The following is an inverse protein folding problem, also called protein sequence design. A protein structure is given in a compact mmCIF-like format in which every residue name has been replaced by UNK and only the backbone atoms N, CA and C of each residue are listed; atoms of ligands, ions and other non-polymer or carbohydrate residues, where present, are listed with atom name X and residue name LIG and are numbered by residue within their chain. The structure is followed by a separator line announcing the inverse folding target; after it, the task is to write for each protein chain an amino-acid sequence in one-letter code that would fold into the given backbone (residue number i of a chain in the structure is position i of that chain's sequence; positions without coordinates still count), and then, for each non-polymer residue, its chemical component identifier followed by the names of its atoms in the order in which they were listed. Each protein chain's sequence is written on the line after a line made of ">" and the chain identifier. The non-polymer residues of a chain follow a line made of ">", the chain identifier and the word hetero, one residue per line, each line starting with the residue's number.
data_IF_626804864357
#
_entry.id   IF_626804864357
#
_cell.length_a   1.000
_cell.length_b   1.000
_cell.length_c   1.000
_cell.angle_alpha   90.00
_cell.angle_beta   90.00
_cell.angle_gamma   90.00
#
_symmetry.space_group_name_H-M   'P 1'
#
loop_
_entity.id
_entity.type
_entity.pdbx_description
1 polymer ?
#
# COMPACT_ATOMS: atom_id res chain seq x y z
N UNK A 1 6.52 -44.34 5.73
CA UNK A 1 5.40 -43.60 5.47
C UNK A 1 5.24 -42.22 4.38
N UNK A 2 4.71 -42.96 3.10
CA UNK A 2 4.56 -42.14 2.01
C UNK A 2 3.98 -40.48 2.72
N UNK A 3 4.76 -39.42 2.35
CA UNK A 3 3.05 -38.39 2.63
C UNK A 3 3.53 -38.00 1.23
N UNK A 4 2.23 -37.90 0.39
CA UNK A 4 1.97 -37.58 -0.79
C UNK A 4 0.68 -36.14 -0.41
N UNK A 5 1.52 -35.28 -1.04
CA UNK A 5 0.14 -33.62 -1.08
C UNK A 5 -0.12 -33.74 -2.51
N UNK A 6 -1.28 -33.35 -2.68
CA UNK A 6 -1.75 -33.01 -4.20
C UNK A 6 -2.83 -31.94 -4.12
N UNK A 7 -2.34 -30.80 -4.73
CA UNK A 7 -3.18 -29.30 -4.16
C UNK A 7 -3.05 -29.27 -5.63
N UNK A 8 -3.45 -29.50 -6.75
CA UNK A 8 -3.93 -29.72 -7.95
C UNK A 8 -5.11 -29.10 -8.07
N UNK A 9 -5.69 -27.82 -8.94
CA UNK A 9 -6.84 -27.73 -8.93
C UNK A 9 -7.86 -26.95 -8.22
N UNK A 10 -6.87 -26.49 -6.80
CA UNK A 10 -6.89 -25.28 -5.70
C UNK A 10 -6.66 -24.12 -6.41
N UNK A 11 -7.41 -23.02 -5.36
CA UNK A 11 -6.55 -21.20 -6.11
C UNK A 11 -6.24 -21.35 -4.18
N UNK A 12 -4.76 -21.60 -4.31
CA UNK A 12 -4.18 -21.55 -2.86
C UNK A 12 -2.68 -20.81 -3.24
N UNK A 13 -2.42 -19.85 -2.25
CA UNK A 13 -1.44 -18.71 -2.83
C UNK A 13 -0.81 -18.94 -1.28
N UNK A 14 -0.65 -19.25 -0.18
CA UNK A 14 -0.17 -19.26 1.10
C UNK A 14 0.06 -20.87 1.49
N UNK A 15 1.33 -21.21 1.84
CA UNK A 15 1.66 -22.28 1.92
C UNK A 15 2.30 -22.72 3.50
N UNK A 16 1.81 -21.59 4.13
CA UNK A 16 1.98 -21.63 5.53
C UNK A 16 2.34 -23.37 6.31
N UNK A 17 3.51 -23.26 7.32
CA UNK A 17 3.49 -24.37 7.61
C UNK A 17 4.45 -25.65 6.66
N UNK A 18 5.01 -24.93 6.08
CA UNK A 18 5.96 -26.01 4.64
C UNK A 18 7.26 -26.09 5.75
N UNK A 19 7.40 -24.90 5.87
CA UNK A 19 8.96 -24.84 6.69
C UNK A 19 8.44 -24.05 7.99
N UNK A 20 9.87 -24.11 8.85
CA UNK A 20 10.35 -23.26 9.92
C UNK A 20 11.48 -22.76 9.75
N UNK A 21 11.40 -21.01 9.84
CA UNK A 21 12.85 -20.31 9.42
C UNK A 21 13.27 -19.52 10.81
N UNK A 22 14.57 -19.87 11.06
CA UNK A 22 14.99 -19.44 11.93
C UNK A 22 16.05 -18.21 11.04
N UNK A 23 15.74 -16.92 11.49
CA UNK A 23 16.67 -15.76 10.96
C UNK A 23 17.75 -15.29 11.90
N UNK A 24 19.27 -15.26 11.86
CA UNK A 24 20.05 -14.73 13.06
C UNK A 24 20.13 -13.67 12.72
N UNK A 25 20.66 -12.77 13.77
CA UNK A 25 20.84 -11.56 13.70
C UNK A 25 21.88 -10.83 12.28
N UNK A 26 22.91 -11.74 11.92
CA UNK A 26 23.42 -11.77 10.21
C UNK A 26 22.72 -11.79 8.99
N UNK A 27 21.68 -12.40 9.21
CA UNK A 27 20.84 -12.47 8.31
C UNK A 27 20.55 -13.88 7.89
N UNK A 28 21.37 -14.69 7.81
CA UNK A 28 21.60 -15.99 8.63
C UNK A 28 20.03 -17.08 8.37
N UNK A 29 19.78 -17.82 7.41
CA UNK A 29 18.41 -18.25 7.58
C UNK A 29 18.89 -19.70 7.56
N UNK A 30 18.18 -20.46 9.03
CA UNK A 30 18.13 -21.90 9.08
C UNK A 30 16.83 -22.25 8.78
N UNK A 31 16.62 -23.18 7.89
CA UNK A 31 15.03 -23.37 7.11
C UNK A 31 14.99 -24.99 8.03
N UNK A 32 14.06 -25.29 8.32
CA UNK A 32 13.66 -26.59 8.39
C UNK A 32 12.44 -27.25 8.20
N UNK A 33 12.20 -27.99 7.29
CA UNK A 33 11.54 -28.72 6.99
C UNK A 33 10.38 -29.11 8.02
N UNK A 34 8.85 -29.18 7.91
CA UNK A 34 8.01 -29.43 9.40
C UNK A 34 7.41 -31.13 8.57
N UNK A 35 7.40 -31.02 7.59
CA UNK A 35 7.02 -32.61 7.29
C UNK A 35 7.72 -33.52 6.62
N UNK A 36 7.59 -34.48 6.51
CA UNK A 36 8.35 -35.32 5.29
C UNK A 36 7.62 -35.38 4.12
N UNK A 37 8.27 -34.87 3.27
CA UNK A 37 7.17 -34.92 2.26
C UNK A 37 8.13 -36.00 0.66
N UNK A 38 7.51 -36.78 0.39
CA UNK A 38 7.35 -37.30 -0.81
C UNK A 38 6.97 -37.17 -2.00
N UNK A 39 6.30 -36.32 -1.84
CA UNK A 39 5.03 -35.41 -3.23
C UNK A 39 4.75 -34.59 -3.02
N UNK A 40 4.82 -33.59 -3.44
CA UNK A 40 4.00 -32.09 -3.62
C UNK A 40 3.64 -31.64 -5.13
N UNK A 41 2.38 -31.71 -5.37
CA UNK A 41 2.19 -30.98 -6.54
C UNK A 41 1.08 -29.61 -6.23
N UNK A 42 1.32 -28.90 -6.67
CA UNK A 42 1.21 -27.37 -6.95
C UNK A 42 0.31 -27.13 -7.46
N UNK A 43 -0.78 -25.98 -7.60
CA UNK A 43 -1.42 -25.33 -8.70
C UNK A 43 -0.50 -24.30 -9.06
N UNK A 44 -0.95 -23.44 -10.47
CA UNK A 44 -0.68 -22.46 -10.66
C UNK A 44 -0.05 -21.46 -9.79
N UNK A 45 -1.36 -21.01 -8.98
CA UNK A 45 -1.20 -19.80 -8.12
C UNK A 45 0.05 -20.09 -7.16
N UNK A 46 0.45 -21.28 -6.58
CA UNK A 46 1.54 -21.42 -5.67
C UNK A 46 2.67 -20.62 -6.27
N UNK A 47 2.89 -20.33 -7.27
CA UNK A 47 4.16 -19.44 -7.65
C UNK A 47 4.35 -18.09 -7.13
N UNK A 48 3.05 -17.79 -6.55
CA UNK A 48 3.29 -16.75 -5.67
C UNK A 48 3.82 -16.33 -4.45
N UNK A 49 3.53 -17.77 -3.63
CA UNK A 49 4.38 -17.78 -2.23
C UNK A 49 6.15 -18.04 -2.41
N UNK A 50 6.23 -16.96 -2.18
CA UNK A 50 8.01 -16.89 -2.06
C UNK A 50 8.17 -17.24 -0.53
N UNK A 51 7.74 -16.65 0.42
CA UNK A 51 8.00 -16.95 1.97
C UNK A 51 8.91 -18.16 2.14
N UNK A 52 7.80 -19.53 1.88
CA UNK A 52 8.02 -20.78 2.39
C UNK A 52 8.52 -21.88 1.25
N UNK A 53 7.90 -21.78 -0.28
CA UNK A 53 8.17 -22.82 -0.97
C UNK A 53 9.07 -22.35 -1.78
N UNK A 54 9.74 -21.42 -1.61
CA UNK A 54 11.07 -21.15 -2.73
C UNK A 54 12.24 -21.14 -1.73
N UNK A 55 12.22 -21.44 -0.09
CA UNK A 55 12.85 -21.87 1.00
C UNK A 55 12.85 -23.22 1.17
N UNK A 56 11.85 -23.84 1.14
CA UNK A 56 11.41 -25.32 0.80
C UNK A 56 12.30 -25.93 -0.33
N UNK A 57 11.80 -25.34 -1.51
CA UNK A 57 12.89 -25.37 -2.36
C UNK A 57 14.25 -25.80 -2.44
N UNK A 58 14.90 -24.86 -2.00
CA UNK A 58 16.13 -24.37 -1.63
C UNK A 58 16.60 -25.53 -0.26
N UNK A 59 16.05 -25.82 0.50
CA UNK A 59 16.11 -26.86 1.39
C UNK A 59 16.47 -28.37 0.66
N UNK A 60 15.66 -28.32 -0.27
CA UNK A 60 15.36 -29.77 -0.77
C UNK A 60 15.69 -30.02 -1.80
N UNK A 61 17.01 -28.99 -2.47
CA UNK A 61 17.05 -28.92 -4.11
C UNK A 61 17.84 -30.51 -4.08
N UNK A 62 18.85 -31.12 -3.45
CA UNK A 62 19.41 -32.20 -3.90
C UNK A 62 18.69 -33.97 -3.90
N UNK A 63 17.11 -33.70 -3.10
CA UNK A 63 16.25 -35.28 -2.98
C UNK A 63 15.26 -34.48 -3.96
N UNK A 64 15.31 -33.40 -4.47
CA UNK A 64 14.05 -33.16 -5.42
C UNK A 64 14.45 -33.54 -6.84
N UNK A 65 16.04 -32.89 -7.07
CA UNK A 65 17.01 -33.22 -8.34
C UNK A 65 16.97 -34.79 -8.26
N UNK A 66 16.91 -35.42 -7.24
CA UNK A 66 17.83 -36.83 -7.05
C UNK A 66 15.99 -37.66 -7.32
N UNK A 67 14.65 -37.04 -7.70
CA UNK A 67 13.83 -37.77 -7.57
C UNK A 67 13.17 -38.05 -6.24
N UNK A 68 13.96 -37.89 -5.06
CA UNK A 68 13.25 -38.74 -3.83
C UNK A 68 12.24 -37.75 -3.66
N UNK A 69 12.21 -36.73 -4.17
CA UNK A 69 10.62 -35.44 -3.39
C UNK A 69 10.24 -35.38 -5.47
N UNK A 70 8.98 -35.85 -5.46
CA UNK A 70 8.26 -35.65 -6.56
C UNK A 70 7.58 -34.27 -6.72
N UNK A 71 8.42 -33.35 -6.74
CA UNK A 71 7.90 -31.57 -7.16
C UNK A 71 7.56 -31.09 -8.46
N UNK A 72 5.85 -30.62 -8.35
CA UNK A 72 5.58 -30.60 -9.54
C UNK A 72 4.85 -28.90 -9.44
N UNK A 73 4.52 -28.28 -10.40
CA UNK A 73 3.32 -27.18 -10.01
C UNK A 73 2.37 -27.39 -11.51
N UNK A 74 1.38 -26.80 -11.52
CA UNK A 74 0.64 -26.92 -13.01
C UNK A 74 1.13 -25.62 -13.73
N UNK A 75 0.83 -25.83 -15.10
CA UNK A 75 0.84 -24.56 -15.27
C UNK A 75 -0.35 -24.08 -16.15
N UNK A 76 -0.93 -22.43 -16.44
CA UNK A 76 -1.89 -22.18 -17.04
C UNK A 76 -3.03 -22.67 -17.21
N UNK A 77 -2.45 -23.60 -18.47
CA UNK A 77 -3.19 -24.97 -19.22
C UNK A 77 -3.66 -26.24 -18.05
N UNK A 78 -2.91 -26.31 -16.65
CA UNK A 78 -3.48 -27.12 -15.93
C UNK A 78 -2.28 -28.30 -15.65
N UNK A 79 -1.24 -28.23 -16.56
CA UNK A 79 -0.56 -29.16 -16.86
C UNK A 79 0.60 -29.14 -15.75
N UNK A 80 0.85 -30.47 -15.41
CA UNK A 80 1.84 -30.71 -14.45
C UNK A 80 3.68 -30.65 -14.77
N UNK A 81 4.31 -29.17 -14.63
CA UNK A 81 5.62 -29.07 -15.12
C UNK A 81 6.36 -29.39 -13.77
N UNK A 82 7.45 -29.25 -13.60
CA UNK A 82 8.47 -29.58 -12.66
C UNK A 82 8.77 -28.40 -12.06
N UNK A 83 8.96 -28.41 -11.63
CA UNK A 83 8.80 -26.84 -10.27
C UNK A 83 10.03 -26.05 -10.32
N UNK A 84 10.13 -25.10 -10.63
CA UNK A 84 10.93 -24.10 -10.69
C UNK A 84 11.27 -22.88 -9.87
N UNK A 85 11.81 -22.15 -9.42
CA UNK A 85 12.09 -20.83 -9.38
C UNK A 85 12.17 -19.46 -9.99
N UNK A 86 12.00 -19.99 -11.27
CA UNK A 86 12.15 -19.13 -12.38
C UNK A 86 10.26 -18.82 -12.31
N UNK A 87 10.72 -16.91 -12.78
CA UNK A 87 9.13 -16.77 -13.02
C UNK A 87 9.12 -15.59 -14.58
N UNK A 88 8.20 -15.63 -14.75
CA UNK A 88 8.09 -14.60 -16.10
C UNK A 88 7.88 -13.28 -15.66
N UNK A 89 8.30 -12.33 -16.77
CA UNK A 89 7.69 -10.54 -16.58
C UNK A 89 6.78 -10.34 -17.81
N UNK A 90 5.41 -10.62 -18.36
CA UNK A 90 5.51 -10.57 -19.27
C UNK A 90 5.23 -9.26 -19.64
N UNK A 91 5.25 -7.72 -19.14
CA UNK A 91 5.51 -6.62 -19.95
C UNK A 91 6.90 -6.29 -20.44
N UNK A 92 7.34 -5.91 -21.36
CA UNK A 92 8.46 -5.79 -21.73
C UNK A 92 9.67 -4.68 -21.10
N UNK A 93 8.39 -3.26 -20.76
CA UNK A 93 9.08 -2.26 -20.35
C UNK A 93 9.69 -2.56 -18.69
N UNK A 94 8.47 -3.43 -17.98
CA UNK A 94 9.04 -3.66 -17.07
C UNK A 94 9.85 -4.52 -16.85
N UNK A 95 10.06 -5.47 -17.30
CA UNK A 95 10.83 -6.21 -17.63
C UNK A 95 12.72 -5.15 -17.85
N UNK A 96 12.70 -4.65 -18.80
CA UNK A 96 13.77 -3.79 -18.78
C UNK A 96 13.87 -3.20 -17.65
N UNK A 97 13.21 -2.27 -17.49
CA UNK A 97 13.37 -1.68 -15.97
C UNK A 97 13.59 -2.51 -14.92
N UNK A 98 13.36 -3.90 -14.22
CA UNK A 98 13.58 -4.58 -13.32
C UNK A 98 15.27 -5.07 -13.85
N UNK A 99 15.15 -5.49 -14.88
CA UNK A 99 16.83 -5.85 -14.69
C UNK A 99 17.72 -5.17 -14.98
N UNK A 100 17.60 -3.55 -15.29
CA UNK A 100 18.14 -2.39 -14.98
C UNK A 100 18.35 -2.04 -13.68
N UNK A 101 17.14 -2.32 -12.51
CA UNK A 101 17.58 -1.96 -11.48
C UNK A 101 17.78 -2.76 -10.27
N UNK A 102 17.37 -4.11 -10.95
CA UNK A 102 17.22 -5.54 -10.12
C UNK A 102 18.24 -6.66 -10.55
N UNK A 103 19.11 -6.59 -11.18
CA UNK A 103 19.79 -7.13 -12.02
C UNK A 103 19.89 -8.55 -11.49
N UNK A 104 20.59 -8.40 -9.94
CA UNK A 104 20.76 -10.21 -9.30
C UNK A 104 19.68 -10.68 -8.86
N UNK A 105 18.78 -10.73 -9.49
CA UNK A 105 17.25 -11.57 -9.79
C UNK A 105 17.31 -12.14 -10.64
N UNK A 106 17.97 -11.70 -11.74
CA UNK A 106 17.93 -12.26 -13.20
C UNK A 106 18.68 -13.28 -13.78
N UNK A 107 17.76 -14.17 -14.37
CA UNK A 107 18.52 -15.44 -14.91
C UNK A 107 18.44 -15.45 -16.18
N UNK A 108 18.82 -14.71 -16.87
CA UNK A 108 18.42 -14.47 -18.46
C UNK A 108 17.20 -13.38 -18.43
N UNK A 109 16.28 -13.16 -19.29
CA UNK A 109 14.90 -13.02 -19.25
C UNK A 109 13.70 -13.53 -18.34
N UNK A 110 14.05 -14.14 -17.55
CA UNK A 110 13.29 -14.77 -16.26
C UNK A 110 13.94 -14.37 -14.70
N UNK A 111 12.89 -13.73 -13.29
CA UNK A 111 13.81 -13.58 -12.25
C UNK A 111 13.75 -15.06 -11.44
N UNK A 112 14.59 -15.01 -11.01
CA UNK A 112 15.02 -16.44 -10.65
C UNK A 112 15.20 -16.20 -9.26
N UNK A 113 13.65 -16.73 -8.14
CA UNK A 113 13.59 -16.74 -6.89
C UNK A 113 14.95 -17.08 -6.07
N UNK A 114 15.58 -17.50 -6.22
CA UNK A 114 16.32 -18.53 -5.99
C UNK A 114 17.65 -17.44 -5.26
N UNK A 115 18.00 -16.63 -6.27
CA UNK A 115 19.35 -15.19 -5.70
C UNK A 115 18.92 -14.64 -4.97
N UNK A 116 19.78 -14.00 -4.37
CA UNK A 116 19.39 -12.79 -3.47
C UNK A 116 20.32 -11.46 -4.46
N UNK A 117 19.49 -10.51 -3.09
CA UNK A 117 20.02 -8.54 -3.77
C UNK A 117 21.37 -8.66 -3.14
N UNK A 118 22.28 -8.11 -4.08
CA UNK A 118 23.24 -7.67 -3.27
C UNK A 118 22.70 -6.15 -2.66
N UNK A 119 23.94 -6.00 -1.75
CA UNK A 119 24.59 -4.44 -0.92
C UNK A 119 23.45 -3.40 -1.28
N UNK A 120 23.95 -3.25 -3.21
CA UNK A 120 23.37 -1.95 -3.80
C UNK A 120 21.72 -2.16 -4.24
N UNK A 121 21.46 -3.26 -4.41
CA UNK A 121 19.90 -3.54 -4.67
C UNK A 121 19.13 -4.04 -3.87
N UNK A 122 19.08 -4.25 -2.40
CA UNK A 122 18.58 -4.51 -1.37
C UNK A 122 17.49 -3.56 -0.80
N UNK A 123 18.45 -2.84 -0.94
CA UNK A 123 17.35 -1.20 -0.40
C UNK A 123 17.11 -0.02 -1.29
N UNK A 124 17.14 -0.60 -2.70
CA UNK A 124 16.67 0.41 -3.85
C UNK A 124 15.35 0.49 -3.77
N UNK A 125 14.73 1.21 -4.16
CA UNK A 125 13.41 2.14 -4.39
C UNK A 125 12.86 1.34 -5.28
N UNK A 126 11.51 1.40 -5.45
CA UNK A 126 11.06 0.68 -6.36
C UNK A 126 10.16 1.71 -6.76
N UNK A 127 10.10 2.29 -8.13
CA UNK A 127 9.73 3.47 -8.69
C UNK A 127 10.25 3.52 -10.58
N UNK A 128 8.36 3.11 -10.44
CA UNK A 128 8.13 3.01 -11.70
C UNK A 128 7.63 4.08 -12.58
N UNK A 129 8.04 5.09 -12.75
CA UNK A 129 7.63 6.64 -13.47
C UNK A 129 7.03 5.87 -14.57
N UNK A 130 5.78 6.87 -15.26
CA UNK A 130 5.13 7.05 -16.14
C UNK A 130 5.52 7.00 -17.61
N UNK A 131 6.70 7.57 -17.67
CA UNK A 131 8.01 7.74 -19.17
C UNK A 131 8.27 5.70 -18.98
N UNK A 132 8.48 5.29 -17.99
CA UNK A 132 8.92 3.92 -18.38
C UNK A 132 8.03 3.03 -19.18
N UNK A 133 6.67 3.68 -19.20
CA UNK A 133 5.52 2.86 -20.21
C UNK A 133 5.41 1.75 -19.89
N UNK A 134 5.39 1.53 -18.50
CA UNK A 134 4.46 -0.14 -18.22
C UNK A 134 3.56 -0.36 -17.90
N UNK A 135 2.62 -0.94 -18.15
CA UNK A 135 0.99 -1.10 -18.80
C UNK A 135 0.53 -2.12 -17.59
N UNK A 136 1.21 -3.25 -17.81
CA UNK A 136 1.10 -5.04 -16.47
C UNK A 136 2.30 -4.87 -15.75
N UNK A 137 1.79 -4.89 -14.43
CA UNK A 137 2.99 -5.23 -13.41
C UNK A 137 3.09 -6.68 -12.72
N UNK A 138 2.24 -7.50 -14.05
CA UNK A 138 2.89 -8.93 -13.09
C UNK A 138 4.47 -9.17 -13.41
N UNK A 139 4.65 -9.40 -12.45
CA UNK A 139 6.18 -9.70 -12.04
C UNK A 139 7.07 -8.73 -10.80
N UNK A 140 6.00 -8.25 -10.29
CA UNK A 140 6.48 -6.94 -9.28
C UNK A 140 6.85 -7.74 -8.09
N UNK A 141 5.32 -8.68 -7.60
CA UNK A 141 5.29 -9.30 -6.54
C UNK A 141 6.68 -9.92 -5.77
N UNK A 142 7.35 -10.90 -7.29
CA UNK A 142 8.72 -11.05 -6.96
C UNK A 142 9.63 -10.33 -6.31
N UNK A 143 9.65 -9.04 -6.67
CA UNK A 143 10.53 -8.25 -6.04
C UNK A 143 9.94 -7.86 -4.19
N UNK A 144 8.74 -7.60 -4.68
CA UNK A 144 8.03 -6.45 -3.26
C UNK A 144 8.14 -7.58 -2.26
N UNK A 145 7.46 -9.17 -2.31
CA UNK A 145 7.53 -10.36 -1.46
C UNK A 145 9.06 -10.76 -1.39
N UNK A 146 9.49 -10.56 -1.99
CA UNK A 146 11.00 -11.18 -2.06
C UNK A 146 11.84 -10.63 -0.16
N UNK A 147 11.95 -11.90 0.77
CA UNK A 147 11.97 -11.55 1.57
C UNK A 147 13.56 -11.05 1.87
N UNK A 148 14.14 -10.70 1.15
CA UNK A 148 15.69 -10.04 0.87
C UNK A 148 15.55 -9.04 0.86
N UNK A 149 14.20 -8.30 -0.19
CA UNK A 149 14.18 -6.67 -0.44
C UNK A 149 13.49 -6.17 0.80
N UNK A 150 14.53 -5.02 0.80
CA UNK A 150 14.43 -3.81 2.49
C UNK A 150 14.38 -2.47 1.72
N UNK A 151 13.27 -2.26 0.86
CA UNK A 151 13.39 -1.04 -0.20
C UNK A 151 12.93 -0.63 0.76
N UNK A 152 12.23 0.83 0.92
CA UNK A 152 11.71 1.62 1.83
C UNK A 152 10.75 2.40 1.17
N UNK A 153 10.37 2.53 -0.40
CA UNK A 153 9.67 3.14 -1.18
C UNK A 153 8.74 2.33 -2.57
N UNK A 154 7.65 1.78 -2.50
CA UNK A 154 7.55 1.68 -3.78
C UNK A 154 6.68 3.08 -4.70
N UNK A 155 6.68 2.84 -5.63
CA UNK A 155 5.84 4.23 -6.56
C UNK A 155 5.74 3.68 -7.27
N UNK A 156 4.26 3.29 -8.06
CA UNK A 156 3.91 2.80 -9.40
C UNK A 156 3.19 3.75 -10.48
N UNK A 157 3.25 4.15 -11.54
CA UNK A 157 2.76 4.81 -12.22
C UNK A 157 2.61 4.42 -13.54
N UNK A 158 1.16 3.85 -14.17
CA UNK A 158 0.64 3.59 -15.34
C UNK A 158 1.50 4.89 -16.35
N UNK A 159 1.34 4.00 -17.77
CA UNK A 159 1.41 4.77 -18.88
C UNK A 159 0.86 5.79 -19.17
N UNK A 160 1.24 7.09 -18.36
CA UNK A 160 0.54 8.34 -19.02
C UNK A 160 -1.20 8.52 -18.31
N UNK A 161 -1.41 9.64 -18.28
CA UNK A 161 -2.28 9.98 -17.59
C UNK A 161 -3.90 9.30 -17.49
N UNK A 162 -4.04 9.05 -18.94
CA UNK A 162 -5.78 8.31 -18.75
C UNK A 162 -4.94 6.60 -19.00
N UNK A 163 -4.30 6.71 -19.21
CA UNK A 163 -4.11 4.32 -18.85
C UNK A 163 -4.28 4.38 -17.62
N UNK A 164 -4.89 2.99 -17.66
CA UNK A 164 -4.71 2.08 -16.31
C UNK A 164 -4.00 1.34 -16.40
N UNK A 165 -2.86 0.58 -15.59
CA UNK A 165 -2.28 -0.73 -15.68
C UNK A 165 -2.55 -1.68 -14.89
N UNK A 166 -2.84 -2.80 -15.59
CA UNK A 166 -3.21 -4.04 -14.42
C UNK A 166 -1.86 -4.41 -13.25
N UNK A 167 -2.24 -4.49 -12.25
CA UNK A 167 -1.18 -4.98 -10.71
C UNK A 167 -1.55 -6.50 -10.22
N UNK A 168 -0.86 -7.43 -9.84
CA UNK A 168 -1.32 -8.51 -8.91
C UNK A 168 -1.53 -7.37 -7.34
N UNK A 169 -2.15 -8.29 -7.03
CA UNK A 169 -2.12 -8.04 -5.84
C UNK A 169 -0.66 -8.23 -4.59
N UNK A 170 -0.42 -7.68 -4.03
CA UNK A 170 0.96 -7.92 -3.76
C UNK A 170 0.91 -8.32 -1.49
N UNK A 171 2.00 -8.47 -1.10
CA UNK A 171 1.79 -8.42 0.28
C UNK A 171 3.13 -7.47 0.68
N UNK A 172 2.92 -6.22 1.34
CA UNK A 172 4.22 -5.20 1.55
C UNK A 172 4.67 -4.93 2.78
N UNK A 173 6.19 -5.58 2.80
CA UNK A 173 7.52 -5.68 3.49
C UNK A 173 7.54 -4.63 4.50
N UNK A 174 8.23 -5.06 5.52
CA UNK A 174 8.04 -4.20 6.92
C UNK A 174 8.67 -3.14 6.65
N UNK A 175 9.66 -2.60 5.77
CA UNK A 175 10.83 -1.93 5.73
C UNK A 175 10.17 -0.16 4.81
N UNK A 176 8.68 -0.83 4.79
CA UNK A 176 8.31 0.37 3.08
C UNK A 176 7.17 1.19 4.46
N UNK A 177 7.87 2.66 3.75
CA UNK A 177 7.50 3.47 4.66
C UNK A 177 7.06 4.24 3.96
N UNK A 178 6.55 4.70 2.32
CA UNK A 178 5.85 5.41 1.43
C UNK A 178 4.96 3.62 0.23
N UNK A 179 3.91 4.23 -0.02
CA UNK A 179 3.05 3.18 -0.90
C UNK A 179 2.72 4.60 -2.20
N UNK A 180 2.95 4.31 -3.41
CA UNK A 180 2.38 5.35 -4.32
C UNK A 180 1.72 4.77 -5.48
N UNK A 181 0.47 4.43 -5.71
CA UNK A 181 -0.22 4.07 -6.85
C UNK A 181 -1.06 5.12 -7.56
N UNK A 182 -0.80 4.90 -9.17
CA UNK A 182 -1.36 5.98 -9.64
C UNK A 182 -1.98 5.26 -10.96
N UNK A 183 -3.29 5.26 -11.19
CA UNK A 183 -3.93 4.85 -12.56
C UNK A 183 -3.74 3.20 -12.43
N UNK A 184 -3.12 2.32 -11.22
CA UNK A 184 -3.12 1.23 -11.09
C UNK A 184 -4.73 0.49 -10.65
N UNK A 185 -4.98 -0.74 -11.83
CA UNK A 185 -5.70 -1.47 -11.24
C UNK A 185 -5.20 -3.12 -10.36
N UNK A 186 -5.56 -2.40 -8.96
CA UNK A 186 -5.44 -4.35 -8.06
C UNK A 186 -6.44 -3.79 -7.03
N UNK A 187 -6.99 -5.27 -6.72
CA UNK A 187 -7.96 -5.87 -5.74
C UNK A 187 -7.74 -5.14 -4.24
N UNK A 188 -6.46 -5.58 -4.23
CA UNK A 188 -5.81 -5.84 -2.59
C UNK A 188 -4.35 -5.05 -2.70
N UNK A 189 -3.77 -4.94 -1.61
CA UNK A 189 -2.37 -4.43 -1.23
C UNK A 189 -2.42 -5.05 0.24
N UNK A 190 -2.00 -5.65 0.38
CA UNK A 190 -1.74 -6.15 1.79
C UNK A 190 -0.78 -5.45 2.44
N UNK A 191 -1.18 -4.84 3.07
CA UNK A 191 -0.24 -3.65 4.20
C UNK A 191 -0.18 -4.34 6.01
N UNK A 192 -0.64 -6.19 5.86
CA UNK A 192 -0.44 -6.42 7.35
C UNK A 192 1.24 -6.46 7.83
N UNK A 193 2.18 -6.23 7.01
CA UNK A 193 3.49 -6.67 7.74
C UNK A 193 4.35 -5.05 7.56
N UNK A 194 3.27 -3.96 7.10
CA UNK A 194 4.10 -2.64 6.73
C UNK A 194 4.15 -1.46 7.95
N UNK A 195 5.02 -2.20 8.92
CA UNK A 195 4.69 -1.81 10.11
C UNK A 195 5.25 0.08 10.17
N UNK A 196 6.11 -0.02 9.45
CA UNK A 196 7.20 1.85 9.20
C UNK A 196 6.51 2.04 7.83
N UNK A 197 5.00 2.13 7.56
CA UNK A 197 4.55 2.85 6.37
C UNK A 197 3.72 4.24 7.23
N UNK A 198 4.34 4.95 6.28
CA UNK A 198 3.95 6.48 6.98
C UNK A 198 3.65 7.60 6.11
N UNK A 199 3.41 6.74 4.48
CA UNK A 199 2.36 7.53 3.42
C UNK A 199 2.01 6.36 2.87
N UNK A 200 0.73 6.54 2.01
CA UNK A 200 -0.01 6.07 1.04
C UNK A 200 -0.94 7.28 0.64
N UNK A 201 -0.73 7.08 -0.58
CA UNK A 201 -1.21 7.61 -1.97
C UNK A 201 -1.86 6.70 -2.69
N UNK A 202 -3.02 6.53 -3.42
CA UNK A 202 -3.41 5.61 -4.01
C UNK A 202 -4.56 6.78 -4.65
N UNK A 203 -4.52 6.67 -6.24
CA UNK A 203 -5.24 7.69 -7.16
C UNK A 203 -5.55 7.01 -8.60
N UNK A 204 -6.77 6.75 -8.66
CA UNK A 204 -7.35 6.47 -10.05
C UNK A 204 -7.39 4.63 -9.64
N UNK A 205 -7.39 3.98 -8.61
CA UNK A 205 -7.66 2.44 -8.64
C UNK A 205 -8.92 2.23 -8.42
N UNK A 206 -9.31 1.68 -9.84
CA UNK A 206 -10.96 0.87 -9.48
C UNK A 206 -11.11 -0.32 -9.29
N UNK A 207 -10.49 -1.19 -8.97
CA UNK A 207 -10.76 -1.93 -8.46
C UNK A 207 -10.18 -2.60 -6.91
N UNK A 208 -9.75 -1.38 -6.31
CA UNK A 208 -9.03 -1.63 -5.03
C UNK A 208 -10.22 -1.27 -3.86
N UNK A 209 -10.88 -1.88 -3.01
CA UNK A 209 -11.85 -2.46 -2.16
C UNK A 209 -11.42 -1.69 -0.94
N UNK A 210 -10.32 -2.13 -0.34
CA UNK A 210 -9.89 -1.63 1.10
C UNK A 210 -8.46 -0.88 0.98
N UNK A 211 -8.08 -0.04 1.91
CA UNK A 211 -6.92 0.38 2.53
C UNK A 211 -6.47 0.21 3.95
N UNK A 212 -5.55 -0.50 4.44
CA UNK A 212 -5.71 -0.48 5.80
C UNK A 212 -4.31 -0.39 6.49
N UNK A 213 -3.96 0.84 6.98
CA UNK A 213 -2.81 1.59 7.55
C UNK A 213 -2.88 0.69 9.14
N UNK A 214 -3.53 0.03 9.61
CA UNK A 214 -3.56 -0.10 10.88
C UNK A 214 -2.63 -0.84 11.67
N UNK A 215 -2.12 -1.59 10.61
CA UNK A 215 -0.65 -2.07 11.07
C UNK A 215 0.38 -1.28 11.27
N UNK A 216 0.43 -0.23 10.95
CA UNK A 216 1.32 0.81 10.88
C UNK A 216 1.55 1.23 12.59
N UNK A 217 2.78 1.29 13.27
CA UNK A 217 3.15 1.32 14.23
C UNK A 217 3.79 3.03 14.44
N UNK A 218 4.27 3.22 13.08
CA UNK A 218 4.76 5.14 13.09
C UNK A 218 3.95 6.15 12.68
N UNK A 219 2.85 5.41 11.48
CA UNK A 219 1.60 6.77 11.08
C UNK A 219 1.28 7.28 11.81
N UNK A 220 1.19 9.11 12.08
CA UNK A 220 1.10 9.62 12.68
C UNK A 220 1.56 9.46 14.58
N UNK A 221 2.34 9.21 14.38
CA UNK A 221 2.64 8.79 15.93
C UNK A 221 4.23 9.67 16.29
N UNK A 222 4.55 10.75 15.46
CA UNK A 222 5.83 11.62 15.52
C UNK A 222 5.33 12.84 16.56
N UNK A 223 6.51 13.50 16.56
CA UNK A 223 5.60 14.65 17.28
C UNK A 223 5.17 16.32 16.42
N UNK A 224 4.87 17.33 16.76
CA UNK A 224 3.64 18.21 16.04
C UNK A 224 5.24 18.71 15.28
N UNK A 225 6.33 18.87 15.35
CA UNK A 225 6.98 19.62 14.27
C UNK A 225 7.20 18.24 13.22
N UNK A 226 7.74 16.85 13.24
CA UNK A 226 7.67 16.22 12.67
C UNK A 226 6.14 15.65 11.49
N UNK A 227 5.30 15.31 12.33
CA UNK A 227 3.95 15.23 11.51
C UNK A 227 3.52 16.38 11.05
N UNK A 228 3.79 17.52 11.43
CA UNK A 228 3.54 19.01 10.45
C UNK A 228 4.51 19.20 9.58
N UNK A 229 5.25 18.47 9.08
CA UNK A 229 6.38 19.16 8.14
C UNK A 229 5.71 17.91 6.57
N UNK A 230 5.65 18.69 5.46
CA UNK A 230 5.36 17.94 4.63
C UNK A 230 6.21 16.74 3.99
N UNK A 231 7.50 16.81 4.12
CA UNK A 231 8.08 15.52 3.65
C UNK A 231 8.71 14.44 4.72
N UNK A 232 8.00 14.81 5.54
CA UNK A 232 8.34 13.67 6.88
C UNK A 232 7.17 12.99 7.48
N UNK A 233 6.09 13.77 7.34
CA UNK A 233 5.00 13.94 8.11
C UNK A 233 3.87 12.70 7.43
N UNK A 234 3.41 12.36 8.44
CA UNK A 234 2.25 11.26 7.94
C UNK A 234 1.19 11.52 6.46
N UNK A 235 0.70 10.99 6.11
CA UNK A 235 0.18 11.68 5.16
C UNK A 235 -0.67 9.85 4.18
N UNK A 236 -2.19 10.36 4.13
CA UNK A 236 -2.85 9.29 3.60
C UNK A 236 -3.65 10.27 2.08
N UNK A 237 -3.54 10.10 1.22
CA UNK A 237 -4.07 10.93 0.04
C UNK A 237 -4.60 9.37 -0.88
N UNK A 238 -6.14 9.41 -0.86
CA UNK A 238 -7.15 8.76 -1.65
C UNK A 238 -7.98 9.28 -2.75
N UNK A 239 -7.81 9.17 -3.85
CA UNK A 239 -8.78 9.92 -4.89
C UNK A 239 -8.81 9.13 -6.27
N UNK A 240 -10.41 9.20 -6.46
CA UNK A 240 -11.15 8.86 -7.35
C UNK A 240 -11.08 7.04 -7.87
N UNK A 241 -11.03 6.62 -6.13
CA UNK A 241 -11.06 5.31 -5.82
C UNK A 241 -12.82 4.62 -5.95
N UNK A 242 -13.26 4.44 -6.99
CA UNK A 242 -14.79 4.51 -6.81
C UNK A 242 -15.90 3.63 -6.06
N UNK A 243 -15.04 2.20 -5.75
CA UNK A 243 -15.26 1.00 -4.93
C UNK A 243 -14.77 0.61 -3.46
N UNK A 244 -14.09 1.80 -3.61
CA UNK A 244 -13.14 1.73 -2.40
C UNK A 244 -14.07 1.74 -1.19
N UNK A 245 -14.34 0.76 -0.29
CA UNK A 245 -15.36 0.72 1.36
C UNK A 245 -14.69 1.27 2.65
N UNK A 246 -13.51 0.99 2.54
CA UNK A 246 -12.60 0.55 4.19
C UNK A 246 -11.38 1.51 3.81
N UNK A 247 -11.38 2.39 4.88
CA UNK A 247 -9.78 2.78 5.36
C UNK A 247 -9.78 2.64 6.55
N UNK A 248 -8.67 2.46 7.15
CA UNK A 248 -8.26 2.55 8.64
C UNK A 248 -7.08 2.96 8.91
N UNK A 249 -6.72 3.61 9.78
CA UNK A 249 -6.10 4.41 10.18
C UNK A 249 -5.21 3.05 11.08
N UNK A 250 -4.13 3.68 12.01
CA UNK A 250 -3.71 2.67 13.28
C UNK A 250 -4.47 3.21 14.46
N UNK A 251 -4.34 1.88 15.42
CA UNK A 251 -5.39 2.06 16.96
C UNK A 251 -4.91 2.69 17.71
N UNK A 252 -4.73 3.97 17.80
CA UNK A 252 -4.01 4.96 18.74
C UNK A 252 -4.98 5.74 19.03
N UNK A 253 -4.90 6.13 20.39
CA UNK A 253 -5.48 7.33 20.97
C UNK A 253 -5.16 8.98 20.75
N UNK A 254 -4.03 9.30 20.30
CA UNK A 254 -3.81 10.15 19.25
C UNK A 254 -2.74 10.29 17.91
N UNK A 255 -3.64 10.12 16.76
CA UNK A 255 -2.77 10.62 15.91
C UNK A 255 -2.35 12.04 14.97
N UNK A 256 -1.40 12.31 14.72
CA UNK A 256 -1.04 13.66 14.49
C UNK A 256 -0.65 13.39 12.92
N UNK A 257 -0.72 14.29 11.92
CA UNK A 257 -0.95 14.12 9.96
C UNK A 257 -0.49 15.41 9.32
N UNK A 258 0.78 15.22 8.42
CA UNK A 258 0.44 15.94 7.43
C UNK A 258 -0.31 16.85 6.67
N UNK A 259 -1.28 15.14 6.32
CA UNK A 259 -1.77 15.20 4.96
C UNK A 259 -2.89 14.19 5.57
N UNK A 260 -4.16 14.59 5.17
CA UNK A 260 -5.12 14.06 4.99
C UNK A 260 -6.11 14.30 3.95
N UNK A 261 -6.43 13.30 2.61
CA UNK A 261 -7.20 14.08 1.41
C UNK A 261 -7.99 12.54 0.79
N UNK A 262 -9.03 12.89 0.99
CA UNK A 262 -10.17 11.60 0.20
C UNK A 262 -11.17 12.62 -0.46
N UNK A 263 -10.76 11.70 -1.88
CA UNK A 263 -12.06 12.59 -2.62
C UNK A 263 -12.32 11.54 -3.97
N UNK A 264 -13.60 11.95 -4.20
CA UNK A 264 -14.18 11.04 -5.40
C UNK A 264 -14.24 9.51 -4.69
N UNK A 265 -14.55 9.34 -3.85
CA UNK A 265 -15.20 8.02 -2.85
C UNK A 265 -16.65 7.41 -2.89
N UNK A 266 -17.08 7.10 -3.91
CA UNK A 266 -18.26 6.62 -3.92
C UNK A 266 -19.11 5.81 -3.13
N UNK A 267 -18.61 4.55 -3.14
CA UNK A 267 -18.35 3.43 -2.23
C UNK A 267 -18.20 3.43 -0.68
N UNK A 268 -17.42 4.47 -0.04
CA UNK A 268 -16.59 4.44 1.25
C UNK A 268 -18.13 4.08 1.87
N UNK A 269 -17.89 3.21 2.99
CA UNK A 269 -18.37 3.22 4.04
C UNK A 269 -18.22 3.18 5.60
N UNK A 270 -16.73 2.94 5.38
CA UNK A 270 -15.91 3.35 6.54
C UNK A 270 -14.53 3.81 6.56
N UNK A 271 -14.53 5.21 7.39
CA UNK A 271 -13.46 5.89 7.82
C UNK A 271 -13.59 6.84 8.83
N UNK A 272 -12.90 6.53 10.07
CA UNK A 272 -13.02 7.19 11.44
C UNK A 272 -11.53 8.04 11.34
N UNK A 273 -11.77 9.09 11.75
CA UNK A 273 -10.68 10.38 11.86
C UNK A 273 -10.71 10.84 13.51
N UNK A 274 -11.75 10.57 13.86
CA UNK A 274 -11.93 10.58 15.80
C UNK A 274 -10.81 10.77 16.34
N UNK A 275 -9.58 9.82 15.82
CA UNK A 275 -8.34 9.80 16.83
C UNK A 275 -7.16 10.47 16.43
N UNK A 276 -7.99 11.48 15.24
CA UNK A 276 -6.25 12.53 14.80
C UNK A 276 -6.87 13.74 14.88
N UNK A 277 -5.24 14.10 16.12
CA UNK A 277 -5.61 15.27 16.99
C UNK A 277 -5.06 16.54 16.23
N UNK A 278 -4.34 16.28 15.31
CA UNK A 278 -3.57 17.40 14.43
C UNK A 278 -3.47 16.41 12.96
N UNK A 279 -3.63 17.76 11.69
CA UNK A 279 -3.79 17.41 10.28
C UNK A 279 -3.17 18.82 9.91
N UNK A 280 -2.10 19.10 9.43
CA UNK A 280 -2.08 20.05 8.62
C UNK A 280 -2.61 20.76 7.28
N UNK A 281 -2.93 20.05 6.51
CA UNK A 281 -3.78 19.43 5.53
C UNK A 281 -5.00 18.86 5.59
N UNK A 282 -6.30 19.45 5.43
CA UNK A 282 -7.41 18.50 5.62
C UNK A 282 -8.09 18.63 3.98
N UNK A 283 -8.41 17.48 3.54
CA UNK A 283 -8.78 18.04 1.85
C UNK A 283 -9.73 17.05 2.01
N UNK A 284 -11.12 17.33 1.81
CA UNK A 284 -12.16 16.38 1.75
C UNK A 284 -13.78 16.67 0.75
N UNK A 285 -12.93 16.14 -0.38
CA UNK A 285 -13.43 15.94 -1.33
C UNK A 285 -15.11 15.18 -2.02
N UNK A 286 -15.50 14.95 -2.93
CA UNK A 286 -16.90 14.55 -3.38
C UNK A 286 -16.94 13.10 -2.25
N UNK A 287 -17.95 12.75 -1.88
CA UNK A 287 -18.44 11.29 -0.90
C UNK A 287 -19.65 11.10 -1.15
N UNK A 288 -19.78 9.98 -1.31
CA UNK A 288 -21.36 9.43 -1.10
C UNK A 288 -21.97 10.07 -0.06
N UNK A 289 -22.97 10.38 -0.56
CA UNK A 289 -24.00 11.25 -0.01
C UNK A 289 -24.66 10.75 1.76
N UNK A 290 -24.87 9.52 1.51
CA UNK A 290 -25.01 8.82 2.96
C UNK A 290 -23.72 8.35 3.69
N UNK A 291 -22.69 8.54 3.01
CA UNK A 291 -21.82 8.27 4.38
C UNK A 291 -21.78 9.37 5.27
N UNK A 292 -21.39 8.26 6.81
CA UNK A 292 -21.25 9.41 8.05
C UNK A 292 -19.46 9.68 8.22
N UNK A 293 -19.36 10.81 7.88
CA UNK A 293 -18.16 11.54 7.37
C UNK A 293 -17.68 11.89 8.57
N UNK A 294 -16.95 11.23 9.69
CA UNK A 294 -16.45 11.69 11.09
C UNK A 294 -15.02 12.47 10.68
N UNK A 295 -14.97 13.44 11.14
CA UNK A 295 -13.87 14.29 11.44
C UNK A 295 -12.80 14.65 12.00
N UNK A 296 -11.81 14.48 11.80
CA UNK A 296 -10.93 14.72 13.00
C UNK A 296 -11.30 15.61 14.30
N UNK A 297 -10.76 15.05 15.50
CA UNK A 297 -10.89 15.76 16.66
C UNK A 297 -9.83 16.90 17.20
N UNK A 298 -9.25 18.06 16.43
CA UNK A 298 -8.37 19.00 16.38
C UNK A 298 -8.20 19.46 17.82
N UNK A 299 -7.08 18.99 18.30
CA UNK A 299 -6.59 19.84 19.64
C UNK A 299 -5.14 20.19 19.78
N UNK A 300 -4.20 19.75 18.55
CA UNK A 300 -3.16 20.45 18.85
C UNK A 300 -2.54 20.74 17.34
N UNK A 301 -2.70 21.84 17.35
CA UNK A 301 -2.11 23.06 16.17
C UNK A 301 -0.91 23.74 15.84
N UNK A 302 -0.64 23.40 15.12
CA UNK A 302 0.99 23.18 14.22
C UNK A 302 1.06 24.51 13.16
N UNK A 303 2.09 25.03 13.31
CA UNK A 303 1.86 26.08 11.78
C UNK A 303 3.05 26.26 11.47
N UNK A 304 4.30 25.58 10.50
CA UNK A 304 5.07 25.26 9.62
C UNK A 304 5.14 27.15 9.57
N UNK A 305 4.21 27.43 8.82
CA UNK A 305 4.56 29.26 8.22
C UNK A 305 3.28 30.33 9.17
N UNK A 306 3.08 29.47 10.56
CA UNK A 306 2.71 30.44 11.02
C UNK A 306 1.63 31.03 11.50
N UNK A 307 0.74 31.00 9.71
CA UNK A 307 -1.10 31.31 9.42
C UNK A 307 -2.38 30.45 10.16
N UNK A 308 -1.65 28.89 9.75
CA UNK A 308 -2.67 28.44 10.54
C UNK A 308 -2.64 27.23 10.83
N UNK A 309 -3.23 26.00 11.85
CA UNK A 309 -2.76 24.94 12.21
C UNK A 309 -3.02 23.80 11.16
N UNK A 310 -4.54 24.00 10.65
CA UNK A 310 -4.92 23.71 9.80
C UNK A 310 -5.37 24.19 8.33
N UNK A 311 -4.74 23.89 7.60
CA UNK A 311 -5.37 24.09 5.97
C UNK A 311 -6.86 23.37 5.52
N UNK A 312 -7.93 23.85 5.12
CA UNK A 312 -9.15 23.13 5.44
C UNK A 312 -9.76 23.51 3.57
N UNK A 313 -9.82 22.25 2.58
CA UNK A 313 -10.31 22.36 1.65
C UNK A 313 -11.35 21.18 1.57
N UNK A 314 -13.05 21.56 1.10
CA UNK A 314 -14.15 20.59 1.00
C UNK A 314 -14.69 21.05 -0.77
N UNK A 315 -15.40 19.97 -1.06
CA UNK A 315 -15.93 20.43 -2.19
C UNK A 315 -17.58 20.98 -1.81
N UNK A 316 -18.13 21.64 -3.14
CA UNK A 316 -19.73 22.02 -2.61
C UNK A 316 -20.80 20.99 -2.07
N UNK A 317 -20.60 19.81 -2.45
CA UNK A 317 -21.54 18.86 -1.76
C UNK A 317 -21.25 18.66 -0.53
N UNK A 318 -19.74 18.83 -0.18
CA UNK A 318 -19.33 17.86 1.49
C UNK A 318 -19.19 19.38 2.25
N UNK A 319 -19.71 20.09 1.76
CA UNK A 319 -19.95 21.77 2.43
C UNK A 319 -21.25 21.50 3.82
N UNK A 320 -22.49 21.18 2.71
CA UNK A 320 -23.25 20.92 3.17
C UNK A 320 -23.76 20.01 3.57
N UNK A 321 -22.99 18.83 4.40
CA UNK A 321 -22.80 17.95 5.43
C UNK A 321 -23.07 18.66 6.62
N UNK A 322 -24.06 17.80 7.65
CA UNK A 322 -24.18 18.47 9.07
C UNK A 322 -22.83 18.30 9.69
N UNK A 323 -22.05 17.26 9.77
CA UNK A 323 -20.17 16.60 10.07
C UNK A 323 -20.28 18.22 9.76
N UNK A 324 -19.60 18.21 8.85
CA UNK A 324 -18.53 19.50 7.96
C UNK A 324 -18.96 20.99 9.22
N UNK A 325 -20.42 20.92 8.74
CA UNK A 325 -20.89 22.32 9.44
C UNK A 325 -20.79 22.15 10.71
N UNK A 326 -20.98 21.02 11.23
CA UNK A 326 -20.37 20.93 13.05
C UNK A 326 -19.07 21.07 13.26
N UNK A 327 -17.94 20.70 12.33
CA UNK A 327 -16.24 20.57 12.48
C UNK A 327 -15.76 22.51 12.26
N UNK A 328 -16.80 22.59 11.27
CA UNK A 328 -16.24 24.36 10.99
C UNK A 328 -16.74 25.18 11.88
N UNK A 329 -17.86 24.60 12.58
CA UNK A 329 -18.74 25.46 13.77
C UNK A 329 -17.26 25.50 15.08
N UNK A 330 -16.81 24.28 14.96
CA UNK A 330 -15.96 24.04 15.98
C UNK A 330 -14.58 24.65 16.28
N UNK A 331 -13.90 24.81 14.58
CA UNK A 331 -12.64 24.95 14.55
C UNK A 331 -12.43 26.01 13.62
N UNK A 332 -13.50 27.03 13.57
CA UNK A 332 -13.42 28.58 12.74
C UNK A 332 -14.14 29.45 13.09
N UNK A 333 -15.78 29.52 13.50
CA UNK A 333 -16.58 30.07 13.84
C UNK A 333 -16.68 30.40 15.58
N UNK A 334 -16.57 29.09 16.42
CA UNK A 334 -16.77 29.69 17.69
C UNK A 334 -15.28 29.31 18.75
N UNK A 335 -14.84 29.64 17.77
CA UNK A 335 -13.05 29.83 18.59
C UNK A 335 -13.07 31.01 19.50
N UNK A 336 -12.27 30.48 20.63
CA UNK A 336 -11.80 31.76 21.72
C UNK A 336 -11.62 32.40 21.05
N UNK A 337 -11.77 34.25 21.74
CA UNK A 337 -11.16 35.21 21.14
C UNK A 337 -9.46 35.55 21.13
N UNK A 338 -8.82 34.67 22.09
CA UNK A 338 -7.83 34.64 23.13
C UNK A 338 -6.75 33.47 22.02
N UNK A 339 -7.09 32.91 21.19
CA UNK A 339 -6.28 31.95 20.27
C UNK A 339 -5.69 32.96 19.69
N UNK A 340 -4.38 32.51 20.38
CA UNK A 340 -2.94 33.46 19.25
C UNK A 340 -2.71 32.91 17.88
N UNK A 341 -3.03 31.27 17.83
CA UNK A 341 -3.37 30.35 16.45
C UNK A 341 -4.36 30.63 16.05
N UNK A 342 -4.25 30.69 14.78
CA UNK A 342 -5.72 30.29 14.03
C UNK A 342 -5.80 29.06 13.38
N UNK A 343 -6.91 28.37 14.00
CA UNK A 343 -7.49 26.78 13.77
C UNK A 343 -6.90 26.29 12.57
N UNK A 344 -8.24 27.04 11.68
CA UNK A 344 -8.49 26.58 10.53
C UNK A 344 -8.03 27.58 9.30
N UNK A 345 -7.30 27.54 8.51
CA UNK A 345 -6.24 28.13 7.30
C UNK A 345 -7.74 27.82 6.25
N UNK A 346 -8.04 28.27 5.34
CA UNK A 346 -9.01 28.03 4.27
C UNK A 346 -8.00 28.42 2.71
N UNK A 347 -8.59 26.61 2.09
CA UNK A 347 -8.16 26.43 0.72
C UNK A 347 -9.66 25.91 -0.03
N UNK A 348 -8.94 26.48 -1.58
CA UNK A 348 -10.09 25.50 -2.01
C UNK A 348 -9.45 24.88 -3.40
N UNK A 349 -8.00 24.31 -3.18
CA UNK A 349 -7.44 23.54 -4.43
C UNK A 349 -8.10 22.18 -2.93
N UNK A 350 -8.35 21.43 -3.99
CA UNK A 350 -8.69 19.90 -4.01
C UNK A 350 -7.31 19.38 -5.06
N UNK A 351 -7.41 17.79 -4.81
CA UNK A 351 -6.05 17.62 -5.36
C UNK A 351 -6.43 16.43 -7.12
N UNK A 352 -7.56 16.06 -6.92
CA UNK A 352 -8.14 15.39 -7.73
C UNK A 352 -8.72 16.30 -8.90
N UNK A 353 -8.28 16.33 -9.80
CA UNK A 353 -8.64 16.62 -11.52
C UNK A 353 -9.97 17.09 -11.46
N UNK A 354 -10.95 15.59 -11.34
CA UNK A 354 -12.06 15.77 -11.49
C UNK A 354 -13.36 15.89 -10.46
N UNK A 355 -12.44 16.73 -9.04
CA UNK A 355 -12.99 17.38 -8.14
C UNK A 355 -13.22 18.61 -8.56
N UNK A 356 -13.97 19.96 -7.70
CA UNK A 356 -13.80 21.26 -7.36
C UNK A 356 -13.76 21.91 -6.12
N UNK A 357 -12.65 22.43 -5.18
CA UNK A 357 -12.95 22.66 -4.25
C UNK A 357 -13.83 24.10 -4.03
N UNK A 358 -14.65 24.17 -3.19
CA UNK A 358 -15.87 25.25 -2.81
C UNK A 358 -15.07 26.67 -2.37
N UNK A 359 -15.43 27.16 -2.55
CA UNK A 359 -15.52 29.17 -1.48
C UNK A 359 -16.44 28.83 -0.30
N UNK A 360 -15.53 27.82 0.64
CA UNK A 360 -16.35 27.58 2.17
C UNK A 360 -16.42 28.88 2.67
N UNK A 361 -15.10 30.06 3.05
CA UNK A 361 -15.60 30.68 3.69
C UNK A 361 -16.44 31.84 3.14
N UNK A 362 -16.96 32.05 1.66
CA UNK A 362 -17.81 32.66 1.24
C UNK A 362 -19.52 31.93 1.04
N UNK A 363 -19.43 31.03 1.10
CA UNK A 363 -20.62 30.43 1.57
C UNK A 363 -21.39 30.23 2.97
N UNK A 364 -20.47 30.11 4.51
CA UNK A 364 -20.60 30.20 5.51
C UNK A 364 -21.25 31.70 5.88
N UNK A 365 -20.46 31.93 5.26
CA UNK A 365 -20.68 34.22 5.36
C UNK A 365 -22.10 34.33 5.05
N UNK A 366 -22.90 33.67 3.70
CA UNK A 366 -24.02 33.60 3.22
C UNK A 366 -24.98 33.41 3.96
N UNK A 367 -24.62 31.67 5.13
CA UNK A 367 -25.74 31.64 5.67
C UNK A 367 -25.69 32.17 7.20
N UNK A 368 -24.82 33.07 7.51
CA UNK A 368 -25.24 34.25 8.51
C UNK A 368 -25.79 35.48 8.12
#
# INVERSE_FOLDING_TARGET
>A
KYTGIDLTGNEIYDYDNLVSVVVEENGDETVTNLHEITKLYLPETAKENIEDLVRFYRQNKEAITAGTIDMKMTDVDGNLQTYTTLRDVPDANLLTYLQTNFADLFNGDQIDLSKHLGLDQKTKELLVAPADNVTNFEGIQFLVENPYWEGAKISLYSAGEESIASMPNIKVGKFITQVILQNIEVEDIDLSNATDLRSAWVQNNPALQKLDLSYSTIWGQGDKETEGNGTYGSSLMVLGCPILKEIKLPEKNELKAYRIDIECLDALETFDMSNVKMVAELSIGDLNKDFNLVYPELTIFYSEDGYAGTYFACSENTFYRESTQAFLKANYTDIDPDDTVRRLGYTSSLSYDKNKGCRWRTLLNKQK
#
